data_IF_571464290534
#
_entry.id   IF_571464290534
#
_cell.length_a   1.000
_cell.length_b   1.000
_cell.length_c   1.000
_cell.angle_alpha   90.00
_cell.angle_beta   90.00
_cell.angle_gamma   90.00
#
_symmetry.space_group_name_H-M   'P 1'
#
loop_
_entity.id
_entity.type
_entity.pdbx_description
1 polymer ?
#
# COMPACT_ATOMS: atom_id res chain seq x y z
N UNK A 1 -10.46 -57.25 30.10
CA UNK A 1 -9.80 -55.91 30.55
C UNK A 1 -10.56 -55.11 31.77
N UNK A 2 -9.93 -55.03 32.97
CA UNK A 2 -11.17 -54.43 33.75
C UNK A 2 -11.00 -52.79 33.30
N UNK A 3 -12.33 -52.08 33.79
CA UNK A 3 -12.46 -50.64 34.15
C UNK A 3 -11.71 -50.02 34.62
N UNK A 4 -10.77 -50.10 35.56
CA UNK A 4 -9.58 -50.11 36.42
C UNK A 4 -8.48 -49.94 35.31
N UNK A 5 -8.41 -50.81 34.60
CA UNK A 5 -6.59 -51.02 33.97
C UNK A 5 -7.34 -50.04 33.03
N UNK A 6 -8.28 -49.53 32.15
CA UNK A 6 -8.58 -49.04 31.37
C UNK A 6 -8.57 -47.39 31.68
N UNK A 7 -8.87 -47.39 32.68
CA UNK A 7 -8.52 -45.78 33.43
C UNK A 7 -7.31 -45.47 33.61
N UNK A 8 -6.73 -45.88 33.89
CA UNK A 8 -4.99 -46.06 34.36
C UNK A 8 -4.57 -45.67 32.86
N UNK A 9 -4.92 -46.28 31.85
CA UNK A 9 -4.31 -46.16 30.71
C UNK A 9 -4.38 -44.78 29.73
N UNK A 10 -5.72 -44.56 30.54
CA UNK A 10 -6.43 -43.08 29.89
C UNK A 10 -5.70 -42.12 30.60
N UNK A 11 -5.59 -42.18 32.35
CA UNK A 11 -4.82 -41.26 32.63
C UNK A 11 -3.36 -41.10 32.23
N UNK A 12 -2.58 -41.70 31.99
CA UNK A 12 -1.39 -41.89 30.84
C UNK A 12 -1.60 -41.32 29.93
N UNK A 13 -2.22 -41.49 29.06
CA UNK A 13 -2.36 -41.01 27.43
C UNK A 13 -3.01 -39.98 27.38
N UNK A 14 -3.98 -39.11 27.94
CA UNK A 14 -4.59 -38.31 27.94
C UNK A 14 -3.62 -37.19 27.81
N UNK A 15 -2.82 -36.83 28.88
CA UNK A 15 -2.11 -35.77 28.60
C UNK A 15 -1.33 -35.83 27.68
N UNK A 16 -0.61 -36.40 26.88
CA UNK A 16 -0.29 -37.10 25.80
C UNK A 16 -0.93 -36.67 24.47
N UNK A 17 -1.73 -37.24 24.56
CA UNK A 17 -2.96 -36.73 23.65
C UNK A 17 -3.17 -35.22 23.19
N UNK A 18 -3.35 -34.46 24.53
CA UNK A 18 -3.63 -33.19 25.07
C UNK A 18 -2.33 -32.28 24.53
N UNK A 19 -1.41 -32.76 24.84
CA UNK A 19 -0.16 -31.96 24.29
C UNK A 19 0.19 -32.30 23.19
N UNK A 20 -0.16 -33.00 22.23
CA UNK A 20 0.01 -33.26 20.80
C UNK A 20 -1.05 -32.23 19.97
N UNK A 21 -1.74 -32.47 20.68
CA UNK A 21 -3.40 -31.54 20.29
C UNK A 21 -3.07 -30.07 20.15
N UNK A 22 -2.44 -29.62 21.52
CA UNK A 22 -2.35 -28.28 21.57
C UNK A 22 -1.15 -28.12 21.11
N UNK A 23 0.11 -28.64 20.86
CA UNK A 23 1.19 -28.37 20.21
C UNK A 23 0.97 -28.21 18.44
N UNK A 24 0.13 -28.95 17.74
CA UNK A 24 -0.66 -28.71 16.67
C UNK A 24 -1.10 -28.05 16.51
N UNK A 25 -2.17 -27.52 17.33
CA UNK A 25 -3.17 -26.58 16.73
C UNK A 25 -2.54 -24.58 17.36
N UNK A 26 -1.62 -25.13 18.30
CA UNK A 26 -0.35 -24.14 18.63
C UNK A 26 0.13 -23.69 17.02
N UNK A 27 1.21 -24.92 16.91
CA UNK A 27 1.89 -24.63 15.67
C UNK A 27 1.05 -24.03 14.36
N UNK A 28 0.12 -24.16 14.03
CA UNK A 28 -0.70 -24.05 12.61
C UNK A 28 -1.35 -22.28 13.24
N UNK A 29 -1.70 -22.17 14.22
CA UNK A 29 -2.22 -20.61 14.73
C UNK A 29 -0.90 -19.60 14.62
N UNK A 30 0.44 -20.17 14.97
CA UNK A 30 1.38 -19.23 14.79
C UNK A 30 1.81 -19.71 13.87
N UNK A 31 1.48 -19.72 13.37
CA UNK A 31 2.20 -19.69 11.31
C UNK A 31 1.36 -19.28 10.27
N UNK A 32 0.09 -19.53 10.93
CA UNK A 32 -0.84 -18.31 10.22
C UNK A 32 -0.74 -17.06 10.47
N UNK A 33 -0.52 -16.50 12.00
CA UNK A 33 -0.55 -15.37 12.59
C UNK A 33 0.81 -14.75 11.51
N UNK A 34 1.96 -15.51 11.98
CA UNK A 34 3.25 -14.80 11.05
C UNK A 34 3.28 -14.49 9.94
N UNK A 35 2.20 -15.38 8.99
CA UNK A 35 1.99 -15.65 7.67
C UNK A 35 1.23 -13.70 7.59
N UNK A 36 -0.04 -13.88 7.87
CA UNK A 36 -0.81 -12.40 7.88
C UNK A 36 0.26 -11.19 8.86
N UNK A 37 1.07 -11.39 9.75
CA UNK A 37 1.80 -10.19 9.82
C UNK A 37 2.98 -10.02 8.93
N UNK A 38 3.24 -10.98 8.23
CA UNK A 38 4.25 -10.50 7.07
C UNK A 38 3.75 -9.75 6.02
N UNK A 39 2.13 -10.12 5.56
CA UNK A 39 1.30 -9.62 4.81
C UNK A 39 1.27 -8.34 4.82
N UNK A 40 0.56 -8.26 6.55
CA UNK A 40 0.28 -6.57 6.75
C UNK A 40 1.76 -5.72 6.46
N UNK A 41 2.69 -5.95 7.05
CA UNK A 41 4.02 -5.68 6.59
C UNK A 41 4.43 -4.98 5.39
N UNK A 42 4.22 -5.84 4.45
CA UNK A 42 4.71 -5.80 3.50
C UNK A 42 3.78 -4.49 2.62
N UNK A 43 2.33 -4.75 2.85
CA UNK A 43 1.22 -3.77 2.74
C UNK A 43 1.22 -2.31 2.67
N UNK A 44 1.60 -2.32 4.48
CA UNK A 44 2.07 -0.40 4.69
C UNK A 44 3.38 -0.22 4.20
N UNK A 45 4.66 -0.80 4.27
CA UNK A 45 5.44 -0.72 2.99
C UNK A 45 5.02 -0.29 2.01
N UNK A 46 3.69 -1.17 0.74
CA UNK A 46 3.89 -1.01 -0.58
C UNK A 46 3.06 0.54 -0.39
N UNK A 47 2.54 0.85 0.51
CA UNK A 47 1.64 1.74 0.88
C UNK A 47 2.29 3.37 0.84
N UNK A 48 3.24 3.09 1.77
CA UNK A 48 4.35 3.94 2.22
C UNK A 48 5.32 4.70 0.84
N UNK A 49 5.40 3.70 0.16
CA UNK A 49 6.36 3.65 -1.00
C UNK A 49 5.33 4.66 -2.07
N UNK A 50 4.59 4.21 -1.86
CA UNK A 50 3.51 5.11 -3.16
C UNK A 50 3.26 6.59 -2.27
N UNK A 51 2.71 6.10 -1.42
CA UNK A 51 2.25 7.53 -0.57
C UNK A 51 3.68 8.98 -0.52
N UNK A 52 4.70 8.08 -0.46
CA UNK A 52 5.78 9.15 -0.21
C UNK A 52 5.82 9.57 -1.59
N UNK A 53 6.13 8.96 -3.00
CA UNK A 53 5.83 9.85 -4.03
C UNK A 53 4.69 10.52 -4.44
N UNK A 54 3.95 9.86 -4.20
CA UNK A 54 2.59 11.05 -4.13
C UNK A 54 2.24 12.55 -3.66
N UNK A 55 2.77 12.58 -2.04
CA UNK A 55 2.95 13.53 -1.61
C UNK A 55 4.34 14.80 -2.36
N UNK A 56 5.56 14.20 -2.20
CA UNK A 56 6.80 14.99 -2.79
C UNK A 56 6.10 15.43 -4.50
N UNK A 57 5.03 14.62 -5.46
CA UNK A 57 4.87 15.60 -6.24
C UNK A 57 4.02 16.15 -6.43
N UNK A 58 2.92 16.46 -5.37
CA UNK A 58 1.87 16.97 -4.81
C UNK A 58 2.61 18.49 -4.59
N UNK A 59 3.74 18.50 -4.02
CA UNK A 59 4.38 19.69 -3.26
C UNK A 59 4.96 19.94 -4.50
N UNK A 60 5.64 19.32 -5.25
CA UNK A 60 6.16 20.15 -6.52
C UNK A 60 5.02 20.52 -7.43
N UNK A 61 4.11 20.29 -7.34
CA UNK A 61 2.56 20.66 -8.24
C UNK A 61 2.18 22.51 -7.81
N UNK A 62 2.34 22.24 -5.91
CA UNK A 62 1.66 23.40 -5.49
C UNK A 62 2.83 24.46 -5.63
N UNK A 63 4.12 24.27 -5.95
CA UNK A 63 4.61 25.43 -6.46
C UNK A 63 4.36 26.36 -7.35
N UNK A 64 3.88 25.28 -8.31
CA UNK A 64 3.41 26.15 -9.53
C UNK A 64 1.82 26.69 -9.49
N UNK A 65 1.10 26.14 -8.48
CA UNK A 65 -0.32 26.65 -8.40
C UNK A 65 -0.46 28.10 -7.62
N UNK A 66 0.76 28.41 -6.63
CA UNK A 66 0.45 29.15 -5.74
C UNK A 66 1.49 30.51 -6.22
N UNK A 67 2.28 30.14 -6.84
CA UNK A 67 3.52 30.78 -7.27
C UNK A 67 4.19 31.68 -6.05
N UNK A 68 4.43 30.78 -4.52
CA UNK A 68 4.47 31.43 -3.17
C UNK A 68 6.28 31.45 -2.84
N UNK A 69 7.04 32.61 -2.85
CA UNK A 69 8.10 32.38 -2.83
C UNK A 69 8.44 32.07 -1.30
N UNK A 70 7.95 31.77 -0.25
CA UNK A 70 8.01 31.14 0.84
C UNK A 70 7.52 29.53 0.75
N UNK A 71 7.08 29.32 -0.31
CA UNK A 71 7.36 27.66 -0.81
C UNK A 71 9.04 27.29 -1.51
N UNK A 72 9.92 26.94 -0.45
CA UNK A 72 10.85 26.56 -0.89
C UNK A 72 10.68 25.46 -2.51
N UNK A 73 11.39 26.10 -3.43
CA UNK A 73 11.31 24.74 -4.44
C UNK A 73 12.11 24.13 -3.93
N UNK A 74 11.62 22.86 -3.58
CA UNK A 74 11.93 21.43 -3.45
C UNK A 74 13.47 21.27 -4.16
N UNK A 75 14.91 21.06 -3.87
CA UNK A 75 15.57 20.99 -4.46
C UNK A 75 15.72 19.65 -4.87
N UNK A 76 15.40 18.62 -4.33
CA UNK A 76 14.73 17.44 -4.71
C UNK A 76 13.92 17.41 -5.47
N UNK A 77 12.97 18.33 -5.88
CA UNK A 77 12.03 18.07 -6.99
C UNK A 77 12.78 17.41 -8.27
N UNK A 78 12.05 16.23 -8.65
CA UNK A 78 12.46 15.27 -9.42
C UNK A 78 11.91 15.69 -10.92
N UNK A 79 11.03 16.25 -10.65
CA UNK A 79 9.81 16.35 -12.30
C UNK A 79 9.22 15.69 -12.74
N UNK A 80 8.07 15.68 -13.46
CA UNK A 80 6.91 14.80 -13.85
C UNK A 80 7.54 13.34 -14.61
N UNK A 81 8.98 13.34 -15.23
CA UNK A 81 9.13 12.26 -15.77
C UNK A 81 9.62 11.09 -15.13
N UNK A 82 10.76 11.60 -14.21
CA UNK A 82 11.15 10.72 -13.20
C UNK A 82 10.39 10.60 -12.14
N UNK A 83 9.18 11.41 -11.61
CA UNK A 83 7.91 10.42 -10.56
C UNK A 83 7.24 9.72 -11.39
N UNK A 84 7.11 10.12 -13.26
CA UNK A 84 6.29 8.65 -13.78
C UNK A 84 7.20 7.26 -13.32
N UNK A 85 8.40 7.31 -13.44
CA UNK A 85 9.24 6.75 -13.57
C UNK A 85 8.95 5.60 -12.41
N UNK A 86 9.22 6.32 -11.09
CA UNK A 86 9.08 5.82 -9.63
C UNK A 86 7.65 5.15 -9.85
N UNK A 87 6.71 6.16 -10.05
CA UNK A 87 5.51 5.42 -9.89
C UNK A 87 5.52 4.18 -10.18
N UNK A 88 5.31 3.64 -11.27
CA UNK A 88 5.89 2.91 -12.43
C UNK A 88 6.23 1.46 -11.35
N UNK A 89 7.86 1.95 -11.30
CA UNK A 89 8.35 0.95 -10.77
C UNK A 89 7.99 0.61 -9.22
N UNK A 90 7.69 1.26 -8.50
CA UNK A 90 7.12 1.27 -7.06
C UNK A 90 5.68 0.35 -7.23
N UNK A 91 4.84 1.04 -8.47
CA UNK A 91 3.52 -0.15 -8.72
C UNK A 91 3.94 -1.53 -9.11
N UNK A 92 4.77 -1.75 -10.12
CA UNK A 92 5.09 -3.31 -10.35
C UNK A 92 5.43 -3.80 -9.12
N UNK A 93 6.17 -3.22 -8.78
CA UNK A 93 6.91 -4.20 -7.48
C UNK A 93 6.14 -4.59 -6.33
N UNK A 94 5.03 -3.95 -6.27
CA UNK A 94 4.22 -3.68 -4.82
C UNK A 94 2.89 -4.57 -5.53
N UNK A 95 2.47 -4.46 -6.64
CA UNK A 95 1.10 -5.18 -7.14
C UNK A 95 0.61 -5.95 -6.64
N UNK A 96 1.48 -6.83 -5.68
CA UNK A 96 0.53 -8.07 -5.44
C UNK A 96 -0.15 -7.55 -3.78
N UNK A 97 0.47 -6.62 -3.08
CA UNK A 97 -0.03 -6.50 -1.93
C UNK A 97 -1.02 -4.97 -1.88
N UNK A 98 -1.39 -4.67 -3.52
CA UNK A 98 -2.57 -3.89 -3.57
C UNK A 98 -3.89 -4.36 -3.72
N UNK A 99 -5.00 -3.50 -3.53
CA UNK A 99 -6.22 -3.93 -3.87
C UNK A 99 -6.56 -3.82 -5.53
N UNK A 100 -7.18 -4.35 -6.27
CA UNK A 100 -7.38 -3.81 -7.61
C UNK A 100 -7.72 -2.55 -8.13
N UNK A 101 -8.94 -2.12 -7.03
CA UNK A 101 -9.23 -0.49 -7.06
C UNK A 101 -7.68 0.85 -7.07
N UNK A 102 -6.48 -0.02 -5.60
CA UNK A 102 -5.58 0.80 -5.70
C UNK A 102 -4.84 0.93 -7.27
N UNK A 103 -4.95 -0.11 -7.82
CA UNK A 103 -3.45 -0.62 -8.50
C UNK A 103 -4.28 -0.28 -9.76
N UNK A 104 -5.67 0.31 -9.58
CA UNK A 104 -6.04 1.07 -11.24
C UNK A 104 -6.20 2.43 -10.88
N UNK A 105 -6.49 3.40 -9.71
CA UNK A 105 -6.13 4.18 -9.27
C UNK A 105 -5.12 4.85 -9.85
N UNK A 106 -3.73 4.04 -9.38
CA UNK A 106 -2.49 4.70 -9.35
C UNK A 106 -2.14 4.16 -11.25
N UNK A 107 -2.77 3.43 -12.17
CA UNK A 107 -2.51 3.26 -13.47
C UNK A 107 -3.35 4.98 -14.03
N UNK A 108 -4.11 5.24 -13.69
CA UNK A 108 -5.47 6.21 -14.23
C UNK A 108 -4.71 7.40 -13.63
N UNK A 109 -3.67 7.47 -12.82
CA UNK A 109 -2.97 8.64 -12.58
C UNK A 109 -1.94 9.05 -13.25
N UNK A 110 -0.73 7.82 -13.01
CA UNK A 110 0.21 7.86 -14.19
C UNK A 110 -0.75 8.26 -16.04
N UNK A 111 -1.51 7.76 -16.30
CA UNK A 111 -2.36 8.03 -17.42
C UNK A 111 -2.63 9.26 -17.64
N UNK A 112 -3.18 9.97 -16.40
CA UNK A 112 -3.56 11.49 -16.71
C UNK A 112 -1.98 12.03 -16.08
N UNK A 113 -1.06 12.02 -16.22
CA UNK A 113 0.21 12.47 -15.38
C UNK A 113 0.72 12.69 -16.82
N UNK A 114 0.77 11.54 -17.51
CA UNK A 114 1.14 11.57 -19.29
C UNK A 114 0.12 12.29 -20.25
N UNK A 115 -0.61 12.57 -20.29
CA UNK A 115 -1.58 12.96 -20.87
C UNK A 115 -1.24 14.55 -20.71
N UNK A 116 -1.16 15.20 -19.12
CA UNK A 116 -0.78 16.42 -19.26
C UNK A 116 0.57 16.97 -19.64
N UNK A 117 1.62 16.02 -19.38
CA UNK A 117 3.04 16.20 -19.41
C UNK A 117 2.90 16.65 -21.25
N UNK A 118 1.85 16.07 -22.72
CA UNK A 118 2.32 15.95 -24.18
C UNK A 118 1.76 17.35 -24.01
N UNK A 119 1.01 18.68 -23.32
CA UNK A 119 0.17 19.66 -23.86
C UNK A 119 1.20 21.16 -23.13
N UNK A 120 0.69 21.75 -24.14
CA UNK A 120 1.53 23.10 -23.95
C UNK A 120 0.57 23.93 -23.06
N UNK A 121 1.51 24.80 -22.26
CA UNK A 121 0.74 25.97 -21.23
C UNK A 121 -0.90 26.61 -21.84
N UNK A 122 -0.66 27.19 -22.99
CA UNK A 122 -1.08 27.43 -24.09
C UNK A 122 -2.66 27.09 -24.27
N UNK A 123 -2.50 25.52 -24.22
CA UNK A 123 -3.62 24.81 -25.14
C UNK A 123 -4.27 24.76 -23.67
N UNK A 124 -4.21 25.14 -22.54
CA UNK A 124 -5.67 24.95 -21.58
C UNK A 124 -6.05 26.22 -21.08
N UNK A 125 -6.85 27.04 -21.90
CA UNK A 125 -7.89 28.07 -21.98
C UNK A 125 -8.59 28.29 -20.70
N UNK A 126 -8.79 27.30 -19.99
CA UNK A 126 -9.41 27.18 -18.52
C UNK A 126 -9.62 26.25 -17.60
N UNK A 127 -7.84 25.43 -17.90
CA UNK A 127 -8.21 24.75 -16.58
C UNK A 127 -6.37 24.62 -15.91
N UNK A 128 -6.26 25.00 -14.84
CA UNK A 128 -5.17 25.00 -14.29
C UNK A 128 -4.67 23.31 -14.04
N UNK A 129 -3.79 22.52 -14.75
CA UNK A 129 -3.56 21.15 -14.97
C UNK A 129 -2.96 20.94 -13.54
N UNK A 130 -1.89 21.83 -13.05
CA UNK A 130 -1.04 21.50 -11.85
C UNK A 130 -2.47 21.33 -10.35
N UNK A 131 -3.63 21.75 -10.64
CA UNK A 131 -4.47 22.28 -9.46
C UNK A 131 -5.66 20.78 -9.93
N UNK A 132 -5.61 20.46 -11.13
CA UNK A 132 -6.63 19.29 -11.48
C UNK A 132 -5.69 18.20 -10.85
N UNK A 133 -4.18 18.14 -10.67
CA UNK A 133 -3.50 17.15 -11.20
C UNK A 133 -3.23 16.93 -9.10
N UNK A 134 -2.75 18.26 -8.38
CA UNK A 134 -3.20 17.98 -7.30
C UNK A 134 -4.17 17.00 -6.48
N UNK A 135 -5.43 17.40 -6.83
CA UNK A 135 -7.13 17.34 -6.54
C UNK A 135 -6.90 15.58 -6.96
N UNK A 136 -6.12 15.19 -8.05
CA UNK A 136 -6.68 13.69 -8.18
C UNK A 136 -5.85 12.83 -7.47
N UNK A 137 -4.33 13.15 -7.33
CA UNK A 137 -3.20 12.76 -6.38
C UNK A 137 -3.89 12.86 -4.73
N UNK A 138 -4.33 13.67 -4.31
CA UNK A 138 -5.81 13.64 -3.10
C UNK A 138 -6.31 12.45 -3.26
N UNK A 139 -6.92 12.19 -4.09
CA UNK A 139 -7.89 11.17 -4.51
C UNK A 139 -7.47 9.88 -4.55
N UNK A 140 -6.14 9.41 -4.88
CA UNK A 140 -5.36 8.54 -5.30
C UNK A 140 -4.74 7.83 -3.56
N UNK A 141 -4.26 8.88 -2.68
CA UNK A 141 -3.72 8.48 -1.49
C UNK A 141 -5.15 8.34 -0.99
N UNK A 142 -6.22 8.70 -1.33
CA UNK A 142 -7.21 8.40 -0.35
C UNK A 142 -7.98 6.98 -0.60
N UNK A 143 -7.58 6.24 -1.65
CA UNK A 143 -7.98 5.24 -1.83
C UNK A 143 -6.96 4.58 -1.56
N UNK A 144 -5.76 4.55 -1.61
CA UNK A 144 -5.15 3.74 -0.98
C UNK A 144 -4.96 3.36 0.25
N UNK A 145 -4.77 4.92 1.11
CA UNK A 145 -5.30 4.42 2.30
C UNK A 145 -6.35 3.54 2.76
N UNK A 146 -7.77 4.04 2.19
CA UNK A 146 -8.75 2.51 2.51
C UNK A 146 -8.39 1.23 2.13
N UNK A 147 -7.00 1.38 1.22
CA UNK A 147 -6.80 -0.27 1.25
C UNK A 147 -5.98 -0.85 2.44
N UNK A 148 -5.69 0.17 3.06
CA UNK A 148 -4.46 -0.26 4.64
C UNK A 148 -5.39 -0.64 5.35
N UNK A 149 -6.78 -0.13 5.51
CA UNK A 149 -7.61 0.05 6.34
C UNK A 149 -8.14 -2.00 5.85
N UNK A 150 -7.98 -2.82 6.09
CA UNK A 150 -8.73 -4.20 6.24
C UNK A 150 -10.11 -4.28 7.02
N UNK A 151 -11.18 -3.82 6.42
CA UNK A 151 -12.30 -4.27 6.73
C UNK A 151 -12.51 -5.77 6.43
#
# INVERSE_FOLDING_TARGET
MSDIELFKWLAVLSPIFSGIIVGFVTHKLSNRSKRIEILYQNKTRAFNELNKILIDYRFELEQKIYNNPFLERSSDAKGTVETLTLLNNTLVSNTVYLNKESVKAVMDLVTKINFYCNFKEEEFENINPYLEMAVEIKKVTDILYKDLNLK
#
